data_IF_360194520292
#
_entry.id   IF_360194520292
#
_cell.length_a   1.000
_cell.length_b   1.000
_cell.length_c   1.000
_cell.angle_alpha   90.00
_cell.angle_beta   90.00
_cell.angle_gamma   90.00
#
_symmetry.space_group_name_H-M   'P 1'
#
loop_
_entity.id
_entity.type
_entity.pdbx_description
1 polymer ?
#
# COMPACT_ATOMS: atom_id res chain seq x y z
N UNK A 1 23.04 2.82 8.72
CA UNK A 1 22.53 1.53 8.48
C UNK A 1 22.08 1.66 6.94
N UNK A 2 23.25 1.17 6.10
CA UNK A 2 22.74 1.55 4.29
C UNK A 2 21.33 1.63 3.93
N UNK A 3 20.51 2.72 3.41
CA UNK A 3 19.31 2.62 3.19
C UNK A 3 19.27 1.38 1.83
N UNK A 4 18.83 0.43 1.93
CA UNK A 4 18.75 -0.48 0.76
C UNK A 4 17.63 0.49 -0.06
N UNK A 5 18.80 0.83 -1.68
CA UNK A 5 17.83 1.00 -3.08
C UNK A 5 16.81 0.60 -3.04
N UNK A 6 15.67 0.87 -2.39
CA UNK A 6 14.41 0.52 -3.43
C UNK A 6 14.04 0.48 -4.97
N UNK A 7 13.60 -0.64 -5.20
CA UNK A 7 13.19 -1.22 -6.23
C UNK A 7 12.47 -0.12 -7.19
N UNK A 8 11.95 0.21 -8.57
CA UNK A 8 11.19 1.04 -8.84
C UNK A 8 9.71 0.91 -8.46
N UNK A 9 9.02 -0.45 -8.57
CA UNK A 9 8.45 -1.19 -8.47
C UNK A 9 7.82 -1.02 -6.56
N UNK A 10 8.55 -1.29 -6.12
CA UNK A 10 8.99 -0.97 -4.70
C UNK A 10 8.47 0.18 -4.04
N UNK A 11 9.19 1.24 -4.77
CA UNK A 11 8.48 2.90 -4.49
C UNK A 11 6.58 3.12 -5.23
N UNK A 12 6.50 2.56 -6.15
CA UNK A 12 5.37 2.32 -6.53
C UNK A 12 4.22 1.81 -5.42
N UNK A 13 4.48 0.67 -4.94
CA UNK A 13 3.73 0.05 -4.08
C UNK A 13 3.77 0.96 -2.69
N UNK A 14 4.97 1.73 -1.98
CA UNK A 14 5.14 2.60 -0.55
C UNK A 14 4.25 4.14 -1.28
N UNK A 15 4.02 4.76 -2.59
CA UNK A 15 3.71 5.51 -3.00
C UNK A 15 2.10 5.53 -2.65
N UNK A 16 1.47 4.20 -3.59
CA UNK A 16 0.44 3.92 -3.68
C UNK A 16 -0.32 4.24 -1.84
N UNK A 17 0.73 3.15 -0.71
CA UNK A 17 0.44 3.54 0.62
C UNK A 17 0.23 4.42 1.11
N UNK A 18 1.12 5.27 0.93
CA UNK A 18 1.20 6.94 1.27
C UNK A 18 -0.11 7.63 0.64
N UNK A 19 -0.58 7.13 -0.69
CA UNK A 19 -1.40 8.12 -1.12
C UNK A 19 -2.62 7.83 -0.59
N UNK A 20 -3.40 6.44 -0.13
CA UNK A 20 -4.29 5.82 0.45
C UNK A 20 -4.59 6.57 1.73
N UNK A 21 -3.31 6.69 2.93
CA UNK A 21 -3.50 7.52 4.16
C UNK A 21 -3.78 8.74 4.03
N UNK A 22 -3.28 8.90 2.50
CA UNK A 22 -3.75 10.94 2.41
C UNK A 22 -5.34 10.59 2.54
N UNK A 23 -5.42 9.98 1.10
CA UNK A 23 -6.90 9.76 0.88
C UNK A 23 -7.72 9.94 2.57
N UNK A 24 -7.31 8.83 3.36
CA UNK A 24 -8.31 8.72 4.95
C UNK A 24 -8.52 10.19 5.53
N UNK A 25 -7.33 11.00 5.26
CA UNK A 25 -7.28 12.27 5.90
C UNK A 25 -8.73 13.44 5.48
N UNK A 26 -9.25 12.83 3.91
CA UNK A 26 -9.96 13.08 3.16
C UNK A 26 -11.74 13.05 3.67
N UNK A 27 -11.32 12.34 4.58
CA UNK A 27 -12.64 11.48 5.09
C UNK A 27 -13.21 12.73 6.41
N UNK A 28 -14.69 12.13 6.95
CA UNK A 28 -14.71 12.64 8.50
C UNK A 28 -14.02 12.26 9.01
N UNK A 29 -13.67 13.46 10.27
CA UNK A 29 -12.99 12.61 11.40
C UNK A 29 -13.13 11.11 12.21
N UNK A 30 -14.69 10.73 12.25
CA UNK A 30 -15.42 9.90 13.26
C UNK A 30 -15.04 8.53 12.10
N UNK A 31 -15.08 8.54 10.63
CA UNK A 31 -14.59 7.25 10.08
C UNK A 31 -13.05 7.06 9.88
N UNK A 32 -12.13 8.41 10.19
CA UNK A 32 -10.31 8.12 9.62
C UNK A 32 -10.31 6.94 10.32
N UNK A 33 -10.39 6.69 11.39
CA UNK A 33 -9.86 5.51 12.58
C UNK A 33 -10.00 4.32 11.67
N UNK A 34 -11.26 3.75 11.04
CA UNK A 34 -11.18 2.56 10.54
C UNK A 34 -10.93 2.21 9.05
N UNK A 35 -10.96 3.68 8.25
CA UNK A 35 -9.93 3.65 7.08
C UNK A 35 -8.87 3.22 6.93
N UNK A 36 -8.47 3.78 7.76
CA UNK A 36 -6.78 3.79 7.86
C UNK A 36 -6.35 2.32 8.68
N UNK A 37 -6.98 2.11 9.24
CA UNK A 37 -6.76 0.50 10.55
C UNK A 37 -7.16 -0.71 8.67
N UNK A 38 -7.97 -0.33 7.41
CA UNK A 38 -8.62 -1.10 6.82
C UNK A 38 -7.17 -0.89 5.70
N UNK A 39 -6.63 0.17 5.50
CA UNK A 39 -5.76 0.13 4.57
C UNK A 39 -4.27 -0.50 5.55
N UNK A 40 -4.05 -0.25 6.26
CA UNK A 40 -2.96 -0.84 7.10
C UNK A 40 -3.06 -2.10 6.92
N UNK A 41 -4.57 -2.71 7.42
CA UNK A 41 -4.14 -4.46 7.04
C UNK A 41 -4.15 -4.76 5.81
N UNK A 42 -4.92 -4.07 4.87
CA UNK A 42 -5.01 -4.93 3.07
C UNK A 42 -3.22 -4.70 3.20
N UNK A 43 -2.37 -4.01 2.91
CA UNK A 43 -1.51 -3.56 3.07
C UNK A 43 -0.22 -4.44 3.44
N UNK A 44 -0.34 -5.28 4.49
CA UNK A 44 0.31 -6.08 5.69
C UNK A 44 0.04 -7.58 5.47
N UNK A 45 -1.44 -7.64 5.05
CA UNK A 45 -2.03 -8.98 4.31
C UNK A 45 -1.39 -9.42 3.17
N UNK A 46 -1.33 -8.39 2.46
CA UNK A 46 -1.13 -8.76 0.83
C UNK A 46 0.80 -9.00 1.02
N UNK A 47 1.16 -7.83 2.02
CA UNK A 47 3.09 -7.90 2.27
C UNK A 47 3.47 -9.60 2.90
N UNK A 48 2.91 -10.07 3.63
CA UNK A 48 2.57 -11.32 4.36
C UNK A 48 2.52 -12.33 3.37
N UNK A 49 1.23 -12.07 2.18
CA UNK A 49 0.92 -13.53 1.46
C UNK A 49 1.43 -13.41 0.40
N UNK A 50 1.89 -12.20 -0.59
CA UNK A 50 2.36 -12.63 -2.06
C UNK A 50 3.76 -12.35 -1.72
N UNK A 51 4.99 -13.41 -2.05
CA UNK A 51 5.47 -13.57 -2.49
C UNK A 51 6.50 -11.96 -2.82
N UNK A 52 7.74 -11.56 -3.01
CA UNK A 52 8.06 -10.72 -3.15
C UNK A 52 8.76 -10.72 -4.75
N UNK A 53 8.81 -12.25 -5.15
CA UNK A 53 9.42 -12.09 -6.51
C UNK A 53 7.97 -12.49 -7.75
N UNK A 54 6.70 -12.51 -7.03
CA UNK A 54 5.60 -12.56 -7.76
C UNK A 54 5.19 -11.41 -8.37
N UNK A 55 6.11 -11.29 -9.13
CA UNK A 55 6.05 -9.29 -9.57
C UNK A 55 4.44 -9.13 -10.31
N UNK A 56 4.07 -9.77 -11.14
CA UNK A 56 3.17 -9.94 -11.87
C UNK A 56 1.88 -9.65 -10.86
N UNK A 57 1.61 -10.47 -9.95
CA UNK A 57 0.59 -10.25 -9.02
C UNK A 57 0.86 -8.65 -7.86
N UNK A 58 1.90 -8.35 -7.72
CA UNK A 58 1.98 -6.81 -7.08
C UNK A 58 1.76 -6.09 -8.00
N UNK A 59 1.90 -6.00 -9.43
CA UNK A 59 1.63 -4.84 -10.26
C UNK A 59 0.24 -5.06 -11.04
N UNK A 60 -0.25 -6.68 -10.27
CA UNK A 60 -1.54 -6.64 -10.38
C UNK A 60 -2.84 -5.52 -9.68
N UNK A 61 -2.26 -5.84 -8.43
CA UNK A 61 -2.56 -5.06 -7.04
C UNK A 61 -2.58 -4.05 -7.21
N UNK A 62 -1.45 -3.50 -7.64
CA UNK A 62 -0.93 -2.07 -7.86
C UNK A 62 -2.07 -1.31 -8.96
N UNK A 63 -2.30 -1.63 -10.00
CA UNK A 63 -3.23 -1.15 -10.74
C UNK A 63 -4.65 -1.58 -10.67
N UNK A 64 -5.37 -2.27 -9.44
CA UNK A 64 -6.38 -2.44 -8.80
C UNK A 64 -6.78 -1.29 -7.89
N UNK A 65 -5.37 -1.12 -6.62
CA UNK A 65 -5.78 -0.05 -6.22
C UNK A 65 -5.23 1.62 -6.87
N UNK A 66 -4.96 1.64 -7.80
CA UNK A 66 -5.07 2.99 -8.47
C UNK A 66 -5.90 3.43 -8.87
N UNK A 67 -7.01 2.19 -9.61
CA UNK A 67 -8.25 2.94 -9.93
C UNK A 67 -9.24 3.46 -9.04
#
# INVERSE_FOLDING_TARGET
>A
MSSLRKSGLQKEVLNLYRRALRMVKTKPASKQHKFSLFVRYTFRTNASSVSPRNVSTIEHLLRKGKR
#
